data_IF_492054006175
#
_entry.id   IF_492054006175
#
_cell.length_a   1.000
_cell.length_b   1.000
_cell.length_c   1.000
_cell.angle_alpha   90.00
_cell.angle_beta   90.00
_cell.angle_gamma   90.00
#
_symmetry.space_group_name_H-M   'P 1'
#
loop_
_entity.id
_entity.type
_entity.pdbx_description
1 polymer ?
#
# COMPACT_ATOMS: atom_id res chain seq x y z
N UNK A 1 16.61 4.86 3.23
CA UNK A 1 17.39 4.82 2.86
C UNK A 1 17.28 4.85 0.99
N UNK A 2 16.51 5.84 0.77
CA UNK A 2 15.74 5.85 -0.29
C UNK A 2 16.03 7.10 -0.68
N UNK A 3 15.64 7.59 -2.08
CA UNK A 3 15.48 9.02 -2.56
C UNK A 3 14.14 8.87 -3.15
N UNK A 4 13.64 9.98 -2.24
CA UNK A 4 11.77 10.33 -2.52
C UNK A 4 11.83 11.78 -3.11
N UNK A 5 10.43 12.02 -3.59
CA UNK A 5 10.28 13.24 -3.97
C UNK A 5 9.98 14.57 -2.86
N UNK A 6 9.63 14.19 -1.68
CA UNK A 6 9.90 15.20 -0.08
C UNK A 6 10.93 14.63 0.75
N UNK A 7 10.95 15.11 1.65
CA UNK A 7 11.48 15.04 2.76
C UNK A 7 10.69 15.93 3.98
N UNK A 8 9.65 15.48 4.51
CA UNK A 8 8.54 15.93 5.35
C UNK A 8 9.21 15.98 6.79
N UNK A 9 9.78 17.47 7.63
CA UNK A 9 9.75 17.04 8.85
C UNK A 9 8.65 17.90 9.73
N UNK A 10 9.48 18.12 11.04
CA UNK A 10 8.43 18.90 12.06
C UNK A 10 7.83 19.65 11.67
N UNK A 11 8.66 20.56 10.91
CA UNK A 11 8.26 22.09 10.61
C UNK A 11 7.32 22.07 9.46
N UNK A 12 7.56 21.35 8.33
CA UNK A 12 6.48 21.05 7.00
C UNK A 12 4.90 20.67 7.68
N UNK A 13 4.85 19.94 8.76
CA UNK A 13 3.39 19.59 9.39
C UNK A 13 3.08 20.01 10.39
N UNK A 14 4.32 21.26 10.72
CA UNK A 14 3.41 22.41 12.16
C UNK A 14 2.73 23.36 10.70
N UNK A 15 2.84 23.82 9.35
CA UNK A 15 2.67 24.56 8.58
C UNK A 15 1.07 24.21 8.64
N UNK A 16 0.79 22.96 8.60
CA UNK A 16 -0.58 22.09 8.00
C UNK A 16 -0.95 22.20 9.06
N UNK A 17 -0.50 21.93 11.01
CA UNK A 17 -1.70 21.52 11.79
C UNK A 17 -3.12 22.43 11.61
N UNK A 18 -4.32 21.76 12.02
CA UNK A 18 -5.53 22.62 11.88
C UNK A 18 -5.88 22.80 10.41
N UNK A 19 -5.44 22.72 9.52
CA UNK A 19 -5.99 22.73 8.29
C UNK A 19 -7.25 21.93 8.46
N UNK A 20 -8.52 22.22 7.21
CA UNK A 20 -9.88 22.00 7.72
C UNK A 20 -10.10 20.33 7.36
N UNK A 21 -8.62 19.79 6.22
CA UNK A 21 -9.10 18.22 5.76
C UNK A 21 -8.16 17.48 6.48
N UNK A 22 -7.34 18.50 7.79
CA UNK A 22 -6.41 16.94 8.73
C UNK A 22 -7.31 16.90 9.95
N UNK A 23 -7.22 15.48 10.09
CA UNK A 23 -8.32 15.67 11.89
C UNK A 23 -6.34 14.88 12.83
N UNK A 24 -5.42 14.97 12.42
CA UNK A 24 -4.34 14.22 12.85
C UNK A 24 -3.00 13.97 12.49
N UNK A 25 -2.12 13.07 12.89
CA UNK A 25 -0.40 13.36 12.42
C UNK A 25 -1.14 11.33 11.67
N UNK A 26 -1.16 11.01 10.06
CA UNK A 26 -1.07 9.87 9.65
C UNK A 26 -0.24 8.43 10.33
N UNK A 27 -0.74 7.46 9.66
CA UNK A 27 0.48 6.51 10.40
C UNK A 27 1.77 6.92 10.74
N UNK A 28 1.76 6.31 11.48
CA UNK A 28 3.56 6.48 12.22
C UNK A 28 4.56 5.32 11.96
N UNK A 29 4.52 5.03 10.84
CA UNK A 29 5.88 3.74 10.04
C UNK A 29 6.89 3.86 10.84
N UNK A 30 8.13 4.81 11.12
CA UNK A 30 8.65 4.33 11.59
C UNK A 30 9.23 4.05 13.26
N UNK A 31 8.56 3.01 13.78
CA UNK A 31 8.60 2.66 15.19
C UNK A 31 9.88 2.48 15.61
N UNK A 32 10.88 2.16 15.16
CA UNK A 32 12.43 2.22 15.51
C UNK A 32 12.49 3.48 15.81
N UNK A 33 12.42 4.73 15.15
CA UNK A 33 13.00 5.72 15.38
C UNK A 33 11.57 6.32 16.65
N UNK A 34 10.78 5.53 17.09
CA UNK A 34 9.88 6.08 18.42
C UNK A 34 10.26 5.11 19.62
N UNK A 35 11.12 3.84 19.33
CA UNK A 35 11.27 3.38 20.55
C UNK A 35 12.61 3.88 20.91
N UNK A 36 13.35 3.97 19.71
CA UNK A 36 15.18 4.43 20.00
C UNK A 36 15.07 5.93 20.15
N UNK A 37 13.59 6.55 20.32
CA UNK A 37 13.25 8.10 20.70
C UNK A 37 14.73 8.80 19.66
N UNK A 38 14.53 9.18 18.16
CA UNK A 38 15.22 9.57 17.35
C UNK A 38 14.43 10.92 17.61
N UNK A 39 15.37 11.99 17.55
CA UNK A 39 15.28 13.24 17.69
C UNK A 39 14.34 13.85 16.54
N UNK A 40 14.32 13.14 15.15
CA UNK A 40 13.19 13.63 14.43
C UNK A 40 12.13 12.90 14.30
N UNK A 41 11.50 11.65 14.84
CA UNK A 41 10.64 11.30 14.95
C UNK A 41 9.41 11.75 15.93
N UNK A 42 10.60 11.82 17.25
CA UNK A 42 9.74 12.91 18.53
C UNK A 42 9.66 13.98 18.50
N UNK A 43 10.19 14.80 17.56
CA UNK A 43 9.79 16.10 17.19
C UNK A 43 8.51 16.49 16.70
N UNK A 44 7.61 14.81 15.46
CA UNK A 44 6.77 15.15 14.91
C UNK A 44 5.57 14.56 15.85
N UNK A 45 5.96 13.57 16.42
CA UNK A 45 5.02 13.19 17.66
C UNK A 45 4.36 14.52 18.23
N UNK A 46 5.52 15.13 19.10
CA UNK A 46 5.21 15.96 19.97
C UNK A 46 4.40 17.57 19.44
N UNK A 47 4.52 17.55 18.37
CA UNK A 47 3.12 18.52 17.64
C UNK A 47 2.04 18.01 17.77
N UNK A 48 1.76 16.62 18.06
CA UNK A 48 0.65 16.11 17.74
C UNK A 48 0.07 15.84 19.31
N UNK A 49 0.79 15.79 20.34
CA UNK A 49 0.49 15.51 21.68
C UNK A 49 -0.82 15.82 22.18
N UNK A 50 -1.53 14.85 22.91
CA UNK A 50 -3.04 15.36 23.00
C UNK A 50 -4.16 15.13 22.17
N UNK A 51 -3.53 15.08 20.70
CA UNK A 51 -3.90 15.06 18.84
C UNK A 51 -4.27 13.43 18.98
N UNK A 52 -4.71 13.18 17.83
CA UNK A 52 -4.72 11.86 17.15
C UNK A 52 -3.79 11.68 16.15
N UNK A 53 -3.14 10.11 16.67
CA UNK A 53 -2.00 10.03 16.02
C UNK A 53 -1.92 9.01 15.52
N UNK A 54 -2.13 8.27 14.01
CA UNK A 54 -2.57 6.94 13.88
C UNK A 54 -0.93 6.00 13.71
N UNK A 55 -1.14 4.91 13.74
CA UNK A 55 -0.47 3.98 13.94
C UNK A 55 -0.38 2.61 12.98
N UNK A 56 1.61 2.38 12.78
CA UNK A 56 1.68 1.09 12.17
C UNK A 56 2.93 0.73 12.58
N UNK A 57 2.67 -0.52 13.15
CA UNK A 57 3.78 -1.18 13.76
C UNK A 57 3.86 -2.90 13.72
N UNK A 58 4.17 -3.05 12.09
CA UNK A 58 3.68 -4.89 11.89
C UNK A 58 4.83 -6.04 13.04
N UNK A 59 4.53 -6.75 13.55
CA UNK A 59 4.96 -7.86 14.32
C UNK A 59 5.63 -6.83 15.81
N UNK A 60 5.19 -5.70 16.15
CA UNK A 60 5.71 -4.98 16.68
C UNK A 60 5.12 -5.58 18.11
N UNK A 61 5.95 -6.32 19.63
CA UNK A 61 5.38 -6.18 20.42
C UNK A 61 6.19 -6.18 22.12
N UNK A 62 5.70 -6.95 22.96
CA UNK A 62 6.38 -6.59 24.51
C UNK A 62 6.71 -5.35 24.42
N UNK A 63 7.88 -4.98 25.21
CA UNK A 63 7.74 -3.57 25.95
C UNK A 63 8.24 -2.57 24.56
N UNK A 64 8.47 -2.85 23.71
CA UNK A 64 8.84 -1.88 22.33
C UNK A 64 7.36 -1.52 21.49
N UNK A 65 6.55 -2.23 21.70
CA UNK A 65 5.05 -2.19 22.03
C UNK A 65 4.77 -1.10 22.62
N UNK A 66 5.14 -1.45 23.92
CA UNK A 66 4.76 -0.49 24.66
C UNK A 66 5.48 0.62 24.95
N UNK A 67 6.56 0.89 24.28
CA UNK A 67 7.30 2.19 24.48
C UNK A 67 6.41 2.84 23.24
N UNK A 68 5.79 2.17 22.11
CA UNK A 68 5.47 2.41 20.75
C UNK A 68 3.97 3.20 21.09
N UNK A 69 3.03 2.53 21.75
CA UNK A 69 1.81 2.88 22.43
C UNK A 69 2.19 4.01 23.83
N UNK A 70 3.10 4.30 24.36
CA UNK A 70 3.57 5.44 25.51
C UNK A 70 4.08 6.66 24.74
N UNK A 71 4.24 6.69 23.59
CA UNK A 71 4.50 7.66 23.28
C UNK A 71 3.39 8.46 22.13
N UNK A 72 1.94 8.20 22.18
CA UNK A 72 0.64 9.00 22.01
C UNK A 72 -0.02 8.48 20.50
N UNK A 73 0.73 7.18 20.49
CA UNK A 73 0.19 6.35 19.56
C UNK A 73 -1.04 5.91 19.47
N UNK A 74 -2.08 5.40 19.14
CA UNK A 74 -3.39 4.78 20.03
C UNK A 74 -4.08 3.76 18.61
N UNK A 75 -3.78 3.61 16.94
CA UNK A 75 -4.37 3.18 16.18
C UNK A 75 -3.26 2.24 15.97
N UNK A 76 -3.58 0.73 15.40
CA UNK A 76 -2.86 0.22 14.81
C UNK A 76 -3.80 -0.52 13.48
N UNK A 77 -3.15 -0.47 12.20
CA UNK A 77 -3.72 -1.62 10.79
C UNK A 77 -2.74 -2.89 10.44
N UNK A 78 -1.95 -3.22 10.79
CA UNK A 78 -0.83 -4.05 10.74
C UNK A 78 -0.48 -5.40 11.08
N UNK A 79 -1.55 -5.66 11.79
CA UNK A 79 -1.70 -7.48 12.48
C UNK A 79 -2.43 -8.00 11.64
N UNK A 80 -1.57 -9.00 11.48
CA UNK A 80 -1.76 -10.20 10.13
C UNK A 80 -1.75 -11.37 11.37
N UNK A 81 -1.76 -11.48 12.12
CA UNK A 81 -2.44 -12.67 13.28
C UNK A 81 -3.43 -11.89 14.08
N UNK A 82 -4.26 -13.38 14.79
CA UNK A 82 -5.46 -12.74 15.94
C UNK A 82 -4.59 -12.86 17.59
N UNK A 83 -3.39 -13.38 17.69
CA UNK A 83 -2.26 -13.26 18.74
C UNK A 83 -1.96 -11.91 18.72
N UNK A 84 -1.50 -10.97 17.29
CA UNK A 84 -0.79 -10.05 17.35
C UNK A 84 -1.51 -9.09 17.48
N UNK A 85 -2.89 -9.06 17.31
CA UNK A 85 -4.11 -7.99 17.14
C UNK A 85 -4.13 -8.35 18.66
N UNK A 86 -4.56 -9.54 19.37
CA UNK A 86 -5.20 -9.65 21.01
C UNK A 86 -3.79 -8.67 21.81
N UNK A 87 -3.03 -8.88 21.55
CA UNK A 87 -1.30 -8.38 22.35
C UNK A 87 -1.84 -6.46 22.14
N UNK A 88 -1.71 -6.27 20.91
CA UNK A 88 -2.20 -4.57 20.28
C UNK A 88 -3.29 -4.20 21.43
N UNK A 89 -4.74 -4.65 21.31
CA UNK A 89 -5.67 -4.75 21.80
C UNK A 89 -5.65 -4.33 23.63
N UNK A 90 -4.35 -5.30 24.17
CA UNK A 90 -4.22 -6.10 25.52
C UNK A 90 -3.61 -4.41 25.93
N UNK A 91 -2.86 -3.44 25.00
CA UNK A 91 -2.14 -3.07 25.38
C UNK A 91 -2.95 -1.36 25.23
N UNK A 92 -3.94 -1.76 24.74
CA UNK A 92 -5.13 0.17 24.86
C UNK A 92 -4.85 0.48 23.34
N UNK A 93 -4.23 -0.49 22.26
CA UNK A 93 -4.57 0.32 21.11
C UNK A 93 -6.11 0.12 20.16
N UNK A 94 -6.37 0.55 19.55
CA UNK A 94 -7.17 0.42 18.20
C UNK A 94 -6.88 -0.24 17.38
N UNK A 95 -7.83 -1.23 17.41
CA UNK A 95 -7.12 -2.55 16.51
C UNK A 95 -8.10 -2.20 15.15
N UNK A 96 -7.72 -1.80 13.86
CA UNK A 96 -8.42 -1.68 12.50
C UNK A 96 -7.77 -2.70 11.77
N UNK A 97 -9.20 -3.67 11.46
CA UNK A 97 -8.63 -5.01 10.70
C UNK A 97 -9.06 -4.65 8.77
N UNK A 98 -8.27 -4.92 8.61
CA UNK A 98 -7.61 -4.40 7.14
C UNK A 98 -8.06 -5.65 6.15
N UNK A 99 -8.70 -5.13 4.81
CA UNK A 99 -9.13 -5.93 4.24
C UNK A 99 -8.93 -5.42 2.59
N UNK A 100 -7.37 -5.03 2.70
CA UNK A 100 -6.85 -4.23 0.79
C UNK A 100 -6.93 -5.63 -0.10
N UNK A 101 -6.18 -4.89 -1.09
CA UNK A 101 -5.98 -5.79 -2.10
C UNK A 101 -4.83 -6.76 -2.12
N UNK A 102 -3.64 -6.45 -1.46
CA UNK A 102 -2.49 -7.46 -0.85
C UNK A 102 -2.63 -7.75 0.76
N UNK A 103 -3.35 -7.51 1.14
CA UNK A 103 -3.51 -7.13 3.04
C UNK A 103 -4.40 -8.15 3.34
N UNK A 104 -4.98 -8.71 2.93
CA UNK A 104 -6.30 -9.35 3.36
C UNK A 104 -6.37 -9.83 4.66
N UNK A 105 -6.15 -9.67 5.98
CA UNK A 105 -6.52 -9.63 7.06
C UNK A 105 -7.37 -10.05 7.96
N UNK A 106 -8.43 -9.86 7.25
CA UNK A 106 -9.74 -9.70 8.37
C UNK A 106 -10.19 -11.01 8.25
N UNK A 107 -9.85 -12.18 8.05
CA UNK A 107 -10.25 -13.67 8.30
C UNK A 107 -9.15 -13.87 9.45
N UNK A 108 -7.72 -13.74 9.79
CA UNK A 108 -6.95 -13.65 10.64
C UNK A 108 -7.50 -13.13 11.77
N UNK A 109 -8.64 -11.72 11.68
CA UNK A 109 -8.73 -10.73 12.73
C UNK A 109 -10.37 -11.34 13.17
N UNK A 110 -10.75 -11.68 12.46
CA UNK A 110 -12.44 -11.74 12.44
C UNK A 110 -12.66 -12.64 13.90
N UNK A 111 -12.08 -13.53 14.07
CA UNK A 111 -12.44 -14.12 15.47
C UNK A 111 -12.56 -13.19 16.98
N UNK A 112 -11.32 -12.03 16.58
CA UNK A 112 -11.38 -11.30 17.72
C UNK A 112 -12.41 -10.00 17.31
N UNK A 113 -13.43 -9.97 16.79
CA UNK A 113 -14.46 -8.53 16.30
C UNK A 113 -15.86 -9.29 17.08
N UNK A 114 -15.86 -9.38 18.50
CA UNK A 114 -17.10 -9.41 19.02
C UNK A 114 -17.76 -8.19 19.84
N UNK A 115 -18.91 -7.99 20.52
CA UNK A 115 -19.66 -7.51 21.29
C UNK A 115 -18.72 -7.00 22.22
N UNK A 116 -17.97 -7.49 23.05
CA UNK A 116 -16.61 -7.20 24.03
C UNK A 116 -15.66 -6.30 23.26
N UNK A 117 -14.92 -6.84 22.14
CA UNK A 117 -13.80 -6.16 21.64
C UNK A 117 -14.76 -4.76 20.53
N UNK A 118 -15.59 -4.90 20.30
CA UNK A 118 -16.43 -3.96 18.97
C UNK A 118 -15.75 -2.22 19.16
N UNK A 119 -16.43 -2.05 20.60
CA UNK A 119 -15.71 -0.52 21.08
C UNK A 119 -13.96 -0.41 20.32
N UNK A 120 -13.19 -1.08 20.23
CA UNK A 120 -12.47 -0.98 20.39
C UNK A 120 -11.21 -1.35 18.74
N UNK A 121 -12.04 -2.29 17.89
CA UNK A 121 -12.11 -2.30 16.77
C UNK A 121 -12.98 -1.44 15.45
N UNK A 122 -12.15 -1.42 14.37
CA UNK A 122 -12.32 -0.52 13.41
C UNK A 122 -12.72 -1.31 12.31
N UNK A 123 -12.80 -0.95 11.07
CA UNK A 123 -12.55 -1.28 9.52
C UNK A 123 -11.99 -0.53 8.70
N UNK A 124 -10.66 -0.77 7.65
CA UNK A 124 -10.06 -0.41 7.36
C UNK A 124 -10.11 -1.03 5.88
N UNK A 125 -9.46 -0.41 4.65
CA UNK A 125 -9.53 -1.16 3.26
C UNK A 125 -7.77 -0.90 3.71
N UNK A 126 -7.13 0.08 4.05
CA UNK A 126 -5.81 0.29 3.85
C UNK A 126 -6.27 0.63 1.98
N UNK A 127 -4.63 -0.08 1.26
CA UNK A 127 -4.70 -0.20 0.12
C UNK A 127 -5.65 -0.91 -0.64
N UNK A 128 -6.39 -0.47 -1.61
CA UNK A 128 -7.45 -1.57 -2.17
C UNK A 128 -7.51 -0.88 -3.96
N UNK A 129 -7.03 -1.87 -4.89
CA UNK A 129 -7.44 -0.88 -6.13
C UNK A 129 -8.60 -1.02 -6.46
N UNK A 130 -8.61 0.34 -7.13
CA UNK A 130 -10.34 0.08 -8.17
C UNK A 130 -10.79 -1.44 -8.56
N UNK A 131 -10.27 -2.21 -9.11
CA UNK A 131 -10.55 -3.25 -10.06
C UNK A 131 -11.42 -4.15 -8.92
N UNK A 132 -10.55 -4.31 -7.45
CA UNK A 132 -11.60 -4.87 -6.20
C UNK A 132 -12.68 -4.42 -5.50
N UNK A 133 -12.37 -3.06 -5.83
CA UNK A 133 -13.51 -2.08 -5.30
C UNK A 133 -14.91 -2.62 -6.15
N UNK A 134 -14.40 -2.35 -7.59
CA UNK A 134 -15.24 -2.87 -8.82
C UNK A 134 -15.94 -4.44 -8.48
N UNK A 135 -15.29 -5.14 -8.16
CA UNK A 135 -15.41 -6.68 -7.99
C UNK A 135 -16.26 -7.27 -7.02
N UNK A 136 -15.66 -6.87 -5.89
CA UNK A 136 -16.31 -7.41 -4.28
C UNK A 136 -16.59 -6.34 -3.38
N UNK A 137 -16.14 -4.93 -4.10
CA UNK A 137 -16.48 -3.78 -2.60
C UNK A 137 -15.63 -3.34 -2.02
N UNK A 138 -16.36 -1.92 -1.35
CA UNK A 138 -15.20 -1.49 -0.10
C UNK A 138 -15.80 -1.98 1.16
N UNK A 139 -16.21 -0.81 2.07
CA UNK A 139 -16.44 -1.25 3.68
C UNK A 139 -17.40 -2.43 3.66
N UNK A 140 -18.35 -2.12 2.82
CA UNK A 140 -19.75 -2.98 2.47
C UNK A 140 -19.42 -4.80 2.42
N UNK A 141 -18.36 -4.86 1.63
CA UNK A 141 -17.53 -6.48 1.03
C UNK A 141 -17.53 -7.17 2.80
N UNK A 142 -16.35 -5.71 3.23
CA UNK A 142 -16.02 -6.39 4.98
C UNK A 142 -16.76 -6.89 5.74
N UNK A 143 -18.24 -5.84 5.95
CA UNK A 143 -19.05 -6.06 6.72
C UNK A 143 -20.15 -7.63 6.40
N UNK A 144 -20.20 -7.70 5.29
CA UNK A 144 -21.14 -8.91 5.02
C UNK A 144 -20.24 -9.72 5.13
N UNK A 145 -18.66 -10.20 4.20
CA UNK A 145 -18.14 -10.76 4.89
C UNK A 145 -17.94 -11.93 6.38
N UNK A 146 -17.62 -10.61 7.00
CA UNK A 146 -17.75 -10.62 8.70
C UNK A 146 -18.72 -11.55 9.46
N UNK A 147 -19.85 -10.82 8.99
CA UNK A 147 -21.46 -11.52 9.39
C UNK A 147 -21.19 -12.77 8.45
N UNK A 148 -21.11 -13.27 7.60
CA UNK A 148 -20.89 -14.80 6.51
C UNK A 148 -19.88 -15.57 7.75
N UNK A 149 -18.66 -14.75 7.82
CA UNK A 149 -17.76 -15.44 8.73
C UNK A 149 -18.17 -15.94 10.31
N UNK A 150 -19.24 -15.34 10.73
CA UNK A 150 -20.30 -15.29 12.55
C UNK A 150 -19.58 -14.46 13.07
N UNK A 151 -19.49 -13.24 12.71
CA UNK A 151 -19.45 -11.98 13.30
C UNK A 151 -20.90 -11.72 13.62
N UNK A 152 -20.98 -10.95 14.80
CA UNK A 152 -22.56 -10.87 15.22
C UNK A 152 -22.16 -9.36 14.64
N UNK A 153 -23.62 -9.52 13.82
CA UNK A 153 -23.78 -7.99 12.68
C UNK A 153 -23.78 -6.95 13.70
N UNK A 154 -24.10 -6.55 14.92
CA UNK A 154 -24.09 -5.42 15.77
C UNK A 154 -22.57 -5.08 16.40
N UNK A 155 -21.73 -5.86 15.98
CA UNK A 155 -20.78 -5.60 16.40
C UNK A 155 -19.73 -4.94 14.74
N UNK A 156 -20.09 -6.05 13.64
CA UNK A 156 -19.61 -5.55 12.24
C UNK A 156 -19.92 -4.43 11.80
N UNK A 157 -21.37 -3.38 12.19
CA UNK A 157 -21.68 -2.13 12.18
C UNK A 157 -21.22 -1.16 12.87
N UNK A 158 -20.73 -1.46 14.37
CA UNK A 158 -20.26 -0.78 14.95
C UNK A 158 -18.75 -0.67 14.62
N UNK A 159 -17.85 -1.19 14.55
CA UNK A 159 -16.35 -1.68 14.00
C UNK A 159 -16.08 -0.66 12.42
N UNK A 160 -17.24 -0.52 11.77
CA UNK A 160 -17.60 0.04 10.45
C UNK A 160 -18.26 1.43 10.61
N UNK A 161 -18.67 1.63 11.60
CA UNK A 161 -19.21 3.23 12.08
C UNK A 161 -18.73 3.93 13.64
N UNK A 162 -19.08 3.78 14.79
CA UNK A 162 -19.33 3.82 15.65
C UNK A 162 -17.55 4.24 15.93
N UNK A 163 -17.25 2.96 15.87
CA UNK A 163 -16.03 2.86 16.50
C UNK A 163 -15.03 3.08 15.73
N UNK A 164 -15.21 2.96 14.52
CA UNK A 164 -13.86 4.26 13.56
C UNK A 164 -14.32 5.52 13.93
N UNK A 165 -15.40 6.86 13.85
CA UNK A 165 -15.52 7.70 14.24
C UNK A 165 -15.24 7.96 15.75
N UNK A 166 -15.10 7.23 17.25
CA UNK A 166 -14.64 7.11 18.06
C UNK A 166 -12.58 7.01 17.98
N UNK A 167 -12.10 6.19 17.09
CA UNK A 167 -11.21 6.09 16.87
C UNK A 167 -9.66 7.55 16.65
N UNK A 168 -11.06 7.92 15.80
CA UNK A 168 -10.36 9.52 14.82
C UNK A 168 -10.91 10.69 15.33
N UNK A 169 -11.52 10.42 16.27
CA UNK A 169 -11.89 11.71 17.70
C UNK A 169 -12.77 12.33 16.54
N UNK A 170 -13.72 11.81 15.94
CA UNK A 170 -14.85 12.61 15.13
C UNK A 170 -16.43 12.76 16.20
N UNK A 171 -16.76 13.44 16.70
CA UNK A 171 -17.78 13.62 17.31
C UNK A 171 -18.81 14.13 16.84
N UNK A 172 -19.09 14.02 15.64
CA UNK A 172 -20.47 14.58 14.95
C UNK A 172 -20.73 13.35 14.15
N UNK A 173 -20.45 12.11 13.68
CA UNK A 173 -20.60 10.99 13.10
C UNK A 173 -20.76 9.80 13.79
N UNK A 174 -20.85 8.60 12.77
CA UNK A 174 -20.79 7.21 12.99
C UNK A 174 -22.46 7.05 14.09
N UNK A 175 -23.28 7.75 14.29
CA UNK A 175 -24.42 7.32 15.07
C UNK A 175 -25.27 8.15 14.36
N UNK A 176 -26.62 7.32 14.46
CA UNK A 176 -27.84 7.84 14.05
C UNK A 176 -28.34 8.20 15.12
N UNK A 177 -28.37 9.39 15.25
CA UNK A 177 -28.88 10.01 16.57
C UNK A 177 -29.14 11.79 16.41
N UNK A 178 -30.23 12.75 17.10
CA UNK A 178 -30.44 13.96 17.19
C UNK A 178 -28.96 14.96 16.99
N UNK A 179 -29.17 15.36 16.08
CA UNK A 179 -27.61 16.91 16.49
C UNK A 179 -26.23 15.73 15.66
N UNK A 180 -26.27 14.88 15.19
CA UNK A 180 -25.38 14.47 14.47
C UNK A 180 -25.31 14.62 13.18
N UNK A 181 -24.37 14.56 12.07
CA UNK A 181 -24.55 14.55 10.79
C UNK A 181 -25.09 13.55 9.93
N UNK A 182 -25.95 14.25 9.10
CA UNK A 182 -26.69 12.96 8.58
C UNK A 182 -25.88 12.09 7.29
N UNK A 183 -24.84 11.09 7.89
CA UNK A 183 -24.06 10.20 6.55
C UNK A 183 -24.64 8.95 7.02
N UNK A 184 -25.77 9.00 6.23
CA UNK A 184 -26.55 7.31 6.77
C UNK A 184 -26.80 6.61 5.68
N UNK A 185 -26.48 4.78 5.67
CA UNK A 185 -26.65 4.34 4.45
C UNK A 185 -27.58 3.39 4.76
N UNK A 186 -28.93 3.53 4.21
CA UNK A 186 -29.90 2.69 4.33
C UNK A 186 -30.03 1.17 3.78
N UNK A 187 -30.47 0.20 4.19
CA UNK A 187 -29.87 -1.15 3.33
C UNK A 187 -30.78 -1.93 3.64
N UNK A 188 -31.29 -2.62 2.73
CA UNK A 188 -32.41 -3.80 1.89
C UNK A 188 -32.22 -5.05 2.88
N UNK A 189 -31.02 -5.28 3.31
CA UNK A 189 -30.24 -6.77 4.07
C UNK A 189 -28.99 -6.00 4.98
N UNK A 190 -29.57 -6.37 5.91
CA UNK A 190 -28.11 -6.03 7.14
C UNK A 190 -27.65 -7.53 7.10
N UNK A 191 -27.52 -8.92 6.57
CA UNK A 191 -26.62 -9.59 6.80
C UNK A 191 -25.63 -9.46 5.27
N UNK A 192 -25.97 -9.09 4.24
CA UNK A 192 -25.87 -9.21 3.22
C UNK A 192 -25.14 -7.70 2.73
N UNK A 193 -24.93 -6.66 3.81
CA UNK A 193 -24.95 -5.10 3.36
C UNK A 193 -25.43 -4.75 2.37
N UNK A 194 -26.63 -4.87 2.03
CA UNK A 194 -27.17 -4.46 0.14
C UNK A 194 -27.13 -2.95 0.64
N UNK A 195 -26.88 -2.15 -0.27
CA UNK A 195 -27.24 -0.44 0.37
C UNK A 195 -28.07 -0.19 -0.90
N UNK A 196 -29.16 0.24 0.05
CA UNK A 196 -30.78 0.72 -1.01
C UNK A 196 -30.48 2.41 -1.20
N UNK A 197 -29.80 3.13 -0.10
CA UNK A 197 -30.21 4.70 -0.08
C UNK A 197 -28.35 4.94 0.59
N UNK A 198 -28.00 6.43 0.18
CA UNK A 198 -26.86 6.62 0.86
C UNK A 198 -27.14 8.19 0.62
N UNK A 199 -26.85 8.59 1.74
CA UNK A 199 -26.82 10.53 2.82
C UNK A 199 -26.31 10.55 2.58
N UNK A 200 -25.32 11.40 2.46
CA UNK A 200 -23.83 12.29 2.84
C UNK A 200 -23.95 13.42 3.32
N UNK A 201 -24.14 14.42 4.33
CA UNK A 201 -24.22 15.10 4.99
C UNK A 201 -26.03 15.81 5.02
N UNK A 202 -26.74 14.66 4.73
CA UNK A 202 -28.09 15.20 4.68
C UNK A 202 -28.70 15.06 3.21
N UNK A 203 -27.76 14.71 2.05
CA UNK A 203 -27.77 15.10 0.68
C UNK A 203 -28.16 13.77 0.20
N UNK A 204 -29.05 13.05 -0.05
CA UNK A 204 -29.07 11.43 -0.87
C UNK A 204 -28.33 11.90 -2.24
N UNK A 205 -27.25 11.23 -2.03
CA UNK A 205 -26.38 10.62 -3.31
C UNK A 205 -26.83 10.23 -4.53
N UNK A 206 -26.86 10.32 -5.91
CA UNK A 206 -27.74 10.47 -6.78
C UNK A 206 -26.63 10.38 -8.14
N UNK A 207 -26.93 10.10 -9.02
CA UNK A 207 -25.96 10.60 -10.08
C UNK A 207 -26.17 12.06 -10.28
N UNK A 208 -27.30 12.53 -10.40
CA UNK A 208 -27.23 13.92 -10.61
C UNK A 208 -26.39 14.75 -9.53
N UNK A 209 -26.88 14.74 -8.72
CA UNK A 209 -25.49 14.88 -6.92
C UNK A 209 -24.42 14.36 -7.18
N UNK A 210 -24.31 13.43 -8.11
CA UNK A 210 -22.71 13.15 -8.22
C UNK A 210 -21.80 14.01 -8.98
N UNK A 211 -22.91 14.18 -10.27
CA UNK A 211 -22.14 14.61 -11.32
C UNK A 211 -21.72 15.71 -11.12
N UNK A 212 -22.72 16.39 -10.10
CA UNK A 212 -22.69 18.14 -9.97
C UNK A 212 -21.23 18.28 -9.09
N UNK A 213 -20.56 17.54 -8.60
CA UNK A 213 -19.29 17.61 -7.98
C UNK A 213 -18.59 18.64 -8.48
N UNK A 214 -17.82 19.30 -7.90
CA UNK A 214 -16.79 19.96 -8.42
C UNK A 214 -15.00 18.88 -8.79
N UNK A 215 -14.88 19.40 -9.53
CA UNK A 215 -13.67 19.29 -10.21
C UNK A 215 -12.38 20.27 -9.59
N UNK A 216 -11.46 19.59 -9.30
CA UNK A 216 -10.48 20.30 -8.86
C UNK A 216 -9.36 20.34 -10.20
N UNK A 217 -8.98 21.14 -10.60
CA UNK A 217 -7.38 20.88 -11.41
C UNK A 217 -6.61 20.13 -10.87
N UNK A 218 -5.47 19.40 -11.97
CA UNK A 218 -4.85 18.27 -11.29
C UNK A 218 -3.40 19.06 -10.82
N UNK A 219 -2.95 18.85 -9.23
CA UNK A 219 -1.42 18.28 -9.19
C UNK A 219 -0.45 18.00 -9.33
N UNK A 220 0.71 18.27 -9.64
CA UNK A 220 2.02 17.55 -9.71
C UNK A 220 1.99 16.73 -10.81
N UNK A 221 1.57 16.94 -11.77
CA UNK A 221 1.89 16.69 -13.61
C UNK A 221 3.32 16.67 -13.18
N UNK A 222 3.80 15.52 -14.72
CA UNK A 222 5.13 15.78 -14.81
C UNK A 222 5.95 15.51 -13.91
N UNK A 223 5.50 14.69 -13.20
CA UNK A 223 6.43 13.95 -11.92
C UNK A 223 7.47 13.19 -12.08
N UNK A 224 7.52 12.42 -13.47
CA UNK A 224 8.55 11.38 -13.60
C UNK A 224 9.02 12.08 -14.77
N UNK A 225 10.54 12.09 -13.91
CA UNK A 225 11.71 12.34 -14.50
C UNK A 225 12.76 11.46 -14.42
N UNK A 226 12.62 10.19 -14.74
CA UNK A 226 14.10 9.09 -14.94
C UNK A 226 14.54 9.46 -15.53
N UNK A 227 15.87 8.88 -15.44
CA UNK A 227 17.00 8.35 -17.08
C UNK A 227 16.83 7.88 -17.83
N UNK A 228 16.87 8.25 -19.07
CA UNK A 228 16.74 6.83 -20.43
C UNK A 228 17.57 5.68 -19.42
N UNK A 229 16.62 4.43 -20.02
CA UNK A 229 16.90 3.54 -19.50
C UNK A 229 17.47 2.65 -20.35
N UNK A 230 18.10 1.91 -20.48
CA UNK A 230 19.15 0.58 -21.90
C UNK A 230 19.02 -0.39 -21.02
N UNK A 231 18.67 -1.64 -22.44
CA UNK A 231 18.68 -2.93 -21.57
C UNK A 231 19.87 -3.44 -20.12
N UNK A 232 21.32 -2.39 -20.08
CA UNK A 232 22.15 -2.30 -19.25
C UNK A 232 22.32 -1.72 -17.82
N UNK A 233 21.57 -0.92 -18.09
CA UNK A 233 20.53 -0.46 -17.06
C UNK A 233 20.35 -1.60 -15.43
N UNK A 234 19.47 -2.78 -16.37
CA UNK A 234 19.10 -3.86 -15.50
C UNK A 234 20.27 -5.03 -14.95
N UNK A 235 21.72 -4.94 -15.75
CA UNK A 235 22.84 -5.86 -15.20
C UNK A 235 22.83 -6.02 -13.99
N UNK A 236 22.89 -6.75 -13.03
CA UNK A 236 23.56 -6.57 -11.68
C UNK A 236 24.79 -7.29 -11.36
N UNK A 237 26.14 -6.29 -12.01
CA UNK A 237 27.13 -7.05 -11.95
C UNK A 237 27.52 -7.36 -10.15
N UNK A 238 28.24 -8.96 -9.87
CA UNK A 238 28.77 -9.01 -8.69
C UNK A 238 29.93 -9.93 -8.88
N UNK A 239 30.76 -10.29 -7.78
CA UNK A 239 31.65 -11.32 -7.75
C UNK A 239 31.39 -12.68 -7.32
N UNK A 240 30.21 -12.67 -6.38
CA UNK A 240 30.10 -14.08 -5.41
C UNK A 240 28.24 -14.44 -6.17
N UNK A 241 28.16 -15.88 -6.57
CA UNK A 241 27.02 -16.08 -6.88
C UNK A 241 25.62 -16.15 -6.34
N UNK A 242 26.27 -16.45 -4.37
CA UNK A 242 25.35 -16.17 -3.65
C UNK A 242 24.58 -15.05 -3.40
N UNK A 243 23.26 -15.10 -3.94
CA UNK A 243 22.28 -13.57 -4.12
C UNK A 243 21.12 -13.86 -3.31
N UNK A 244 20.52 -12.70 -2.53
CA UNK A 244 19.78 -12.06 -1.40
C UNK A 244 18.55 -11.93 -2.64
N UNK A 245 17.46 -12.79 -2.29
CA UNK A 245 16.38 -12.73 -3.23
C UNK A 245 14.75 -12.42 -2.22
N UNK A 246 13.81 -11.39 -2.78
CA UNK A 246 13.09 -11.09 -2.27
C UNK A 246 11.68 -12.67 -2.58
N UNK A 247 11.73 -12.93 -1.38
CA UNK A 247 10.68 -14.14 -1.59
C UNK A 247 9.05 -13.69 -1.37
N UNK A 248 7.97 -13.84 -2.46
CA UNK A 248 6.72 -13.05 -2.41
C UNK A 248 5.89 -14.49 -1.28
N UNK A 249 4.82 -13.45 -0.60
CA UNK A 249 3.94 -14.57 -0.57
C UNK A 249 2.57 -13.78 -0.55
N UNK A 250 1.79 -14.97 -1.34
CA UNK A 250 0.39 -13.77 -2.24
C UNK A 250 -0.18 -13.66 -0.89
N UNK A 251 -0.86 -12.47 -1.23
CA UNK A 251 -1.66 -11.47 -0.20
C UNK A 251 -1.24 -10.99 1.19
N UNK A 252 0.35 -10.92 1.43
CA UNK A 252 0.70 -10.65 1.79
C UNK A 252 1.45 -9.26 1.63
N UNK A 253 1.97 -8.35 2.76
CA UNK A 253 2.98 -7.40 2.59
C UNK A 253 4.29 -7.57 2.50
N UNK A 254 4.81 -8.38 3.47
CA UNK A 254 5.41 -9.23 4.78
C UNK A 254 6.22 -10.09 2.99
N UNK A 255 7.08 -10.24 3.24
CA UNK A 255 8.18 -11.32 2.30
C UNK A 255 9.38 -12.30 3.32
N UNK A 256 9.72 -12.85 2.47
CA UNK A 256 10.68 -13.80 2.78
C UNK A 256 12.43 -13.36 2.46
N UNK A 257 13.31 -13.57 3.02
CA UNK A 257 14.69 -13.28 2.35
C UNK A 257 15.34 -14.98 2.31
N UNK A 258 15.45 -15.43 0.96
CA UNK A 258 15.89 -16.23 0.47
C UNK A 258 16.84 -16.29 -0.08
N UNK A 259 17.60 -16.83 0.28
CA UNK A 259 19.49 -17.01 -0.43
C UNK A 259 19.38 -18.24 -1.66
N UNK A 260 19.68 -17.81 -2.84
CA UNK A 260 19.86 -18.01 -4.25
C UNK A 260 20.98 -18.30 -4.62
N UNK A 261 21.69 -19.69 -5.77
CA UNK A 261 22.82 -19.58 -6.11
C UNK A 261 22.53 -19.49 -7.57
N UNK A 262 23.07 -18.13 -8.06
CA UNK A 262 22.60 -17.19 -9.48
C UNK A 262 23.66 -17.33 -10.28
N UNK A 263 24.19 -18.10 -11.01
CA UNK A 263 25.52 -18.08 -12.14
C UNK A 263 25.91 -16.97 -12.77
N UNK A 264 27.03 -16.49 -12.87
CA UNK A 264 27.42 -15.03 -12.94
C UNK A 264 27.85 -15.65 -14.41
N UNK A 265 27.06 -15.18 -16.02
CA UNK A 265 27.23 -15.29 -17.17
C UNK A 265 27.71 -13.68 -17.76
N UNK A 266 29.18 -14.11 -18.74
CA UNK A 266 29.10 -12.29 -19.08
C UNK A 266 28.84 -11.21 -18.21
N UNK A 267 29.19 -11.63 -17.11
CA UNK A 267 29.87 -10.74 -16.08
C UNK A 267 28.02 -10.14 -15.22
N UNK A 268 26.88 -11.19 -15.46
CA UNK A 268 26.08 -10.38 -15.40
C UNK A 268 25.01 -11.72 -14.46
N UNK A 269 24.04 -11.43 -13.21
CA UNK A 269 23.97 -12.70 -13.01
C UNK A 269 22.07 -12.90 -13.75
N UNK A 270 21.87 -13.55 -14.42
CA UNK A 270 20.84 -13.46 -15.56
C UNK A 270 19.18 -13.68 -14.67
N UNK A 271 18.05 -12.88 -15.14
CA UNK A 271 16.77 -14.01 -14.73
C UNK A 271 16.53 -15.27 -14.98
N UNK A 272 16.18 -16.14 -14.33
CA UNK A 272 15.83 -17.33 -14.60
C UNK A 272 14.36 -18.18 -14.49
N UNK A 273 13.44 -17.69 -15.60
CA UNK A 273 12.01 -18.36 -15.60
C UNK A 273 11.52 -19.43 -15.03
N UNK A 274 12.48 -20.59 -15.66
CA UNK A 274 12.51 -21.54 -15.27
C UNK A 274 12.46 -21.72 -13.39
N UNK A 275 12.87 -20.95 -12.51
CA UNK A 275 13.17 -21.57 -11.51
C UNK A 275 12.81 -19.98 -10.65
N UNK A 276 11.45 -19.45 -11.39
CA UNK A 276 11.17 -18.17 -11.19
C UNK A 276 11.73 -16.95 -10.33
N UNK A 277 12.60 -16.86 -11.44
CA UNK A 277 13.67 -15.72 -10.55
C UNK A 277 13.99 -14.47 -11.80
N UNK A 278 12.99 -13.80 -11.35
CA UNK A 278 13.08 -12.40 -11.96
C UNK A 278 13.84 -11.61 -11.61
N UNK A 279 14.13 -10.37 -12.81
CA UNK A 279 14.61 -9.39 -12.12
C UNK A 279 13.87 -8.31 -11.89
N UNK A 280 14.22 -7.73 -10.22
CA UNK A 280 13.37 -6.44 -10.22
C UNK A 280 14.67 -5.20 -9.91
N UNK A 281 14.31 -4.31 -10.43
CA UNK A 281 14.93 -2.73 -10.49
C UNK A 281 13.92 -1.64 -9.82
N UNK A 282 14.84 -0.92 -9.22
CA UNK A 282 13.92 0.31 -8.53
C UNK A 282 14.99 1.77 -9.19
N UNK A 283 14.01 2.36 -9.95
CA UNK A 283 14.97 3.57 -11.02
C UNK A 283 14.40 5.17 -10.00
N UNK A 284 15.24 5.73 -9.59
CA UNK A 284 14.81 7.16 -9.18
C UNK A 284 14.15 8.55 -9.92
N UNK A 285 13.38 8.41 -9.88
CA UNK A 285 12.21 9.04 -10.79
C UNK A 285 12.21 10.66 -10.40
N UNK A 286 12.39 11.01 -9.15
CA UNK A 286 12.20 11.95 -8.88
C UNK A 286 13.43 13.53 -9.46
N UNK A 287 14.23 12.97 -9.95
CA UNK A 287 15.33 13.66 -11.15
C UNK A 287 16.24 14.62 -9.65
N UNK A 288 16.32 13.73 -8.91
CA UNK A 288 17.66 13.69 -7.68
C UNK A 288 18.57 13.19 -7.93
N UNK A 289 19.03 12.32 -8.20
CA UNK A 289 20.39 10.75 -8.38
C UNK A 289 20.40 10.25 -9.37
N UNK A 290 19.18 10.49 -9.85
CA UNK A 290 19.47 9.06 -11.24
C UNK A 290 19.57 7.64 -11.12
N UNK A 291 19.78 7.04 -9.89
CA UNK A 291 20.06 5.73 -9.18
C UNK A 291 19.01 4.84 -9.59
N UNK A 292 19.39 3.84 -9.82
CA UNK A 292 19.06 2.84 -10.40
C UNK A 292 19.65 1.29 -9.36
N UNK A 293 18.96 0.51 -9.05
CA UNK A 293 19.15 -0.19 -8.23
C UNK A 293 18.37 -1.78 -8.75
N UNK A 294 19.00 -2.86 -9.00
CA UNK A 294 18.80 -4.05 -9.42
C UNK A 294 18.83 -4.96 -8.46
N UNK A 295 17.99 -6.48 -8.26
CA UNK A 295 17.85 -7.08 -7.29
C UNK A 295 17.21 -8.34 -7.83
N UNK A 296 16.90 -9.76 -7.01
CA UNK A 296 16.10 -10.53 -7.68
C UNK A 296 14.72 -10.90 -6.69
N UNK A 297 13.61 -11.20 -7.23
CA UNK A 297 12.69 -12.01 -7.05
C UNK A 297 12.34 -13.02 -7.44
N UNK A 298 11.21 -13.79 -6.20
CA UNK A 298 10.80 -15.27 -6.85
C UNK A 298 9.39 -15.00 -6.25
N UNK A 299 8.40 -15.11 -7.13
CA UNK A 299 6.84 -15.92 -6.08
C UNK A 299 5.88 -14.85 -7.69
N UNK A 300 6.67 -14.46 -8.33
CA UNK A 300 5.93 -13.41 -9.87
C UNK A 300 5.15 -14.04 -10.76
N UNK A 301 5.79 -15.83 -10.86
CA UNK A 301 5.73 -16.67 -11.78
C UNK A 301 6.12 -16.56 -13.24
N UNK A 302 6.65 -15.05 -13.46
CA UNK A 302 6.63 -14.74 -14.86
C UNK A 302 7.61 -15.14 -16.09
N UNK A 303 7.16 -15.05 -17.11
CA UNK A 303 7.76 -16.33 -17.93
C UNK A 303 8.26 -15.27 -19.21
N UNK A 304 8.47 -14.29 -19.58
CA UNK A 304 8.61 -13.10 -20.53
C UNK A 304 7.93 -12.28 -20.33
N UNK A 305 9.13 -10.96 -21.02
CA UNK A 305 8.68 -9.63 -21.22
C UNK A 305 8.70 -9.08 -19.34
N UNK A 306 8.09 -8.12 -19.07
CA UNK A 306 8.18 -7.16 -17.97
C UNK A 306 6.87 -6.54 -17.75
N UNK A 307 6.84 -5.94 -16.40
CA UNK A 307 5.78 -4.79 -15.70
C UNK A 307 6.66 -3.74 -14.88
N UNK A 308 6.31 -3.06 -15.48
CA UNK A 308 6.42 -1.72 -14.86
C UNK A 308 5.64 -0.42 -14.04
N UNK A 309 5.64 -0.20 -12.92
CA UNK A 309 5.26 0.57 -11.85
C UNK A 309 6.03 2.47 -11.28
N UNK A 310 4.70 2.94 -11.41
CA UNK A 310 5.48 4.22 -10.74
C UNK A 310 4.93 4.26 -9.25
N UNK A 311 3.86 3.67 -8.94
CA UNK A 311 3.30 3.20 -7.67
C UNK A 311 4.64 2.15 -6.83
N UNK A 312 4.95 2.56 -6.19
CA UNK A 312 6.02 1.91 -5.38
C UNK A 312 6.18 2.38 -4.14
N UNK A 313 5.27 1.99 -3.05
CA UNK A 313 5.51 2.67 -1.69
C UNK A 313 6.99 2.58 -0.90
N UNK A 314 7.00 3.98 -0.37
CA UNK A 314 6.45 5.39 -0.06
C UNK A 314 7.27 6.25 -0.91
N UNK A 315 8.73 5.92 -1.36
CA UNK A 315 9.40 6.85 -1.96
C UNK A 315 8.92 6.90 -3.18
N UNK A 316 7.94 6.15 -4.03
CA UNK A 316 7.07 5.95 -5.77
C UNK A 316 8.16 6.27 -6.68
N UNK A 317 9.23 5.64 -6.32
CA UNK A 317 9.88 5.99 -7.58
C UNK A 317 9.62 4.49 -9.12
N UNK A 318 10.53 4.50 -9.89
CA UNK A 318 9.61 3.56 -10.96
C UNK A 318 10.16 2.19 -10.69
N UNK A 319 9.43 0.93 -10.31
CA UNK A 319 9.48 0.13 -9.83
C UNK A 319 9.31 -0.84 -11.15
N UNK A 320 10.70 -2.01 -11.62
CA UNK A 320 9.91 -2.58 -12.96
C UNK A 320 10.65 -4.12 -12.54
N UNK A 321 9.58 -5.05 -12.54
CA UNK A 321 10.28 -6.40 -12.81
C UNK A 321 10.10 -7.45 -13.93
N UNK A 322 11.31 -8.37 -14.17
CA UNK A 322 11.13 -8.34 -15.84
C UNK A 322 12.01 -9.86 -16.09
N UNK A 323 12.36 -10.08 -17.36
CA UNK A 323 12.73 -11.68 -17.72
C UNK A 323 13.93 -10.95 -18.46
N UNK A 324 13.54 -10.29 -19.19
CA UNK A 324 14.49 -9.56 -21.05
C UNK A 324 14.16 -8.45 -20.12
N UNK A 325 15.61 -7.52 -20.58
CA UNK A 325 16.13 -6.67 -20.10
C UNK A 325 15.47 -5.60 -21.24
N UNK A 326 15.25 -5.32 -22.39
CA UNK A 326 14.64 -4.41 -23.49
C UNK A 326 13.63 -4.38 -23.28
N UNK A 327 12.73 -5.50 -22.74
CA UNK A 327 10.96 -5.15 -22.56
C UNK A 327 10.92 -4.47 -21.32
N UNK A 328 11.85 -4.40 -20.04
CA UNK A 328 12.17 -3.59 -19.08
C UNK A 328 12.23 -2.52 -19.35
N UNK A 329 13.36 -2.14 -19.90
CA UNK A 329 13.76 -0.50 -20.59
C UNK A 329 12.41 0.11 -21.27
N UNK A 330 11.83 -0.94 -21.95
CA UNK A 330 10.35 -0.19 -22.87
C UNK A 330 9.55 0.46 -21.90
N UNK A 331 9.03 -1.01 -21.15
CA UNK A 331 8.21 -0.61 -20.00
C UNK A 331 8.51 0.56 -19.38
N UNK A 332 9.50 0.75 -18.34
CA UNK A 332 10.08 1.72 -17.66
C UNK A 332 10.07 2.84 -18.23
N UNK A 333 10.90 3.20 -19.86
CA UNK A 333 10.76 4.33 -20.23
C UNK A 333 9.99 4.84 -20.89
N UNK A 334 8.50 3.82 -21.22
CA UNK A 334 7.10 4.39 -21.38
C UNK A 334 6.30 5.11 -20.09
N UNK A 335 6.67 4.78 -18.86
CA UNK A 335 5.92 5.64 -17.68
C UNK A 335 6.32 6.94 -17.61
N UNK A 336 7.95 7.11 -18.13
CA UNK A 336 7.86 8.60 -18.42
C UNK A 336 7.15 9.55 -19.53
N UNK A 337 6.89 9.05 -20.47
CA UNK A 337 5.96 9.49 -21.57
C UNK A 337 4.58 9.83 -21.39
N UNK A 338 4.09 8.77 -20.69
CA UNK A 338 2.49 8.31 -19.88
C UNK A 338 2.38 9.56 -18.50
N UNK A 339 3.66 10.14 -18.03
CA UNK A 339 3.83 10.64 -16.64
C UNK A 339 3.38 9.90 -15.45
N UNK A 340 3.63 9.00 -15.87
CA UNK A 340 3.35 7.44 -14.62
C UNK A 340 2.62 6.65 -14.62
N UNK A 341 2.20 5.67 -13.97
CA UNK A 341 1.43 4.98 -14.20
C UNK A 341 1.91 3.09 -13.95
N UNK A 342 1.15 2.55 -15.10
CA UNK A 342 1.74 0.38 -14.83
C UNK A 342 1.95 0.70 -16.38
N UNK A 343 2.56 -0.02 -16.85
CA UNK A 343 3.15 -0.99 -18.16
C UNK A 343 2.77 -2.30 -18.16
N UNK A 344 2.60 -3.03 -18.80
CA UNK A 344 3.26 -4.30 -19.62
C UNK A 344 3.57 -4.42 -20.93
N UNK A 345 5.34 -4.72 -20.88
CA UNK A 345 5.73 -5.11 -22.48
C UNK A 345 5.75 -5.96 -22.44
N UNK A 346 6.25 -6.85 -23.60
CA UNK A 346 6.81 -8.27 -24.26
C UNK A 346 7.27 -7.92 -25.31
N UNK A 347 8.32 -8.81 -26.19
CA UNK A 347 8.98 -9.11 -27.27
C UNK A 347 8.84 -7.21 -28.20
N UNK A 348 9.16 -6.02 -27.54
CA UNK A 348 9.54 -5.04 -28.02
C UNK A 348 8.41 -4.09 -28.12
N UNK A 349 7.15 -4.60 -27.54
CA UNK A 349 5.90 -3.93 -27.47
C UNK A 349 5.14 -4.14 -26.39
N UNK A 350 4.47 -2.90 -25.99
CA UNK A 350 3.74 -2.50 -24.93
C UNK A 350 2.51 -3.19 -25.21
N UNK A 351 2.04 -4.18 -24.58
CA UNK A 351 0.67 -4.93 -24.51
C UNK A 351 -0.49 -3.83 -23.86
N UNK A 352 -0.21 -3.59 -22.48
CA UNK A 352 -1.31 -3.08 -21.86
C UNK A 352 -0.46 -1.88 -20.98
N UNK A 353 -1.50 -0.79 -21.03
CA UNK A 353 -0.49 0.67 -19.85
C UNK A 353 -2.00 1.33 -19.45
N UNK A 354 -1.84 1.59 -18.49
CA UNK A 354 -2.52 2.87 -17.47
C UNK A 354 -1.76 4.07 -17.03
N UNK A 355 -2.09 5.69 -17.85
CA UNK A 355 -1.49 6.38 -17.38
C UNK A 355 -2.00 7.21 -16.14
N UNK A 356 -1.04 7.48 -14.97
CA UNK A 356 -1.28 7.95 -13.41
C UNK A 356 -0.81 9.43 -13.70
N UNK A 357 -1.14 10.27 -14.15
CA UNK A 357 0.01 11.38 -14.68
C UNK A 357 -0.27 12.37 -13.48
N UNK A 358 -1.09 12.08 -12.14
CA UNK A 358 -1.05 12.87 -11.03
C UNK A 358 0.13 12.20 -10.05
N UNK A 359 1.32 13.40 -10.14
CA UNK A 359 2.02 12.49 -9.56
C UNK A 359 2.64 11.29 -10.17
N UNK A 360 2.40 10.42 -10.72
CA UNK A 360 2.07 9.18 -11.16
C UNK A 360 1.55 8.17 -10.15
N UNK A 361 0.35 8.85 -9.71
CA UNK A 361 -0.59 7.66 -8.69
C UNK A 361 -1.74 7.38 -9.01
N UNK A 362 -2.38 8.77 -9.46
CA UNK A 362 -3.64 8.90 -9.47
C UNK A 362 -4.09 9.75 -11.34
N UNK A 363 -5.13 8.66 -11.94
CA UNK A 363 -5.41 9.05 -12.91
C UNK A 363 -6.58 10.02 -13.21
N UNK A 364 -6.62 10.79 -14.31
CA UNK A 364 -7.63 11.91 -14.62
C UNK A 364 -8.65 11.37 -14.89
N UNK A 365 -9.20 9.97 -15.72
CA UNK A 365 -10.05 9.54 -16.51
C UNK A 365 -11.23 8.90 -15.06
N UNK A 366 -11.97 8.80 -14.92
CA UNK A 366 -13.40 8.33 -14.31
C UNK A 366 -12.88 6.96 -14.08
N UNK A 367 -13.48 6.33 -13.15
CA UNK A 367 -13.32 4.91 -12.07
C UNK A 367 -13.67 3.89 -13.25
N UNK A 368 -14.81 4.29 -14.55
CA UNK A 368 -15.35 3.20 -15.32
C UNK A 368 -14.40 2.53 -16.27
N UNK A 369 -13.95 3.66 -16.50
CA UNK A 369 -12.38 3.80 -17.42
C UNK A 369 -11.40 3.41 -17.20
N UNK A 370 -10.93 3.64 -15.90
CA UNK A 370 -9.59 3.27 -14.78
C UNK A 370 -9.45 1.74 -15.02
N UNK A 371 -11.10 0.98 -14.22
CA UNK A 371 -11.73 -0.26 -13.80
C UNK A 371 -11.65 -1.05 -15.72
N UNK A 372 -12.23 -0.66 -16.65
CA UNK A 372 -11.48 -1.23 -17.78
C UNK A 372 -10.48 -1.77 -18.36
N UNK A 373 -9.43 -0.63 -17.98
CA UNK A 373 -7.85 -0.66 -18.66
C UNK A 373 -7.23 -1.38 -17.12
N UNK A 374 -7.55 -1.32 -16.12
CA UNK A 374 -6.91 -2.21 -15.12
C UNK A 374 -6.98 -3.61 -15.73
N UNK A 375 -8.37 -3.63 -15.84
CA UNK A 375 -8.75 -5.65 -16.22
C UNK A 375 -7.86 -6.09 -17.70
N UNK A 376 -7.48 -5.00 -18.84
CA UNK A 376 -6.42 -5.31 -20.22
C UNK A 376 -4.96 -5.65 -19.08
N UNK A 377 -4.63 -4.57 -18.29
CA UNK A 377 -3.72 -4.67 -17.24
C UNK A 377 -3.35 -5.87 -16.85
N UNK A 378 -3.95 -6.41 -15.88
CA UNK A 378 -3.97 -7.54 -15.11
C UNK A 378 -4.23 -8.81 -16.52
N UNK A 379 -4.86 -8.59 -17.34
CA UNK A 379 -5.17 -9.76 -18.40
C UNK A 379 -3.62 -9.86 -19.39
N UNK A 380 -3.00 -8.74 -18.96
CA UNK A 380 -1.81 -8.58 -20.59
C UNK A 380 -0.80 -8.86 -19.49
N UNK A 381 -0.39 -9.04 -18.06
CA UNK A 381 0.31 -9.70 -17.03
C UNK A 381 0.01 -11.12 -16.39
N UNK A 382 -1.10 -11.65 -17.04
CA UNK A 382 -1.15 -12.95 -16.82
C UNK A 382 -0.63 -13.39 -18.13
N UNK A 383 -0.83 -12.90 -19.30
CA UNK A 383 -0.01 -13.20 -20.56
C UNK A 383 1.42 -13.64 -20.47
N UNK A 384 2.03 -12.75 -19.28
CA UNK A 384 3.66 -12.73 -19.07
C UNK A 384 3.83 -14.13 -18.28
N UNK A 385 2.82 -14.96 -17.79
CA UNK A 385 2.81 -16.24 -17.20
C UNK A 385 2.56 -15.19 -15.22
N UNK A 386 2.57 -14.06 -15.22
CA UNK A 386 2.64 -13.44 -14.07
C UNK A 386 1.29 -14.79 -13.05
N UNK A 387 1.41 -15.16 -11.88
CA UNK A 387 0.57 -16.06 -10.81
C UNK A 387 -0.05 -15.02 -9.95
N UNK A 388 0.41 -14.22 -9.28
CA UNK A 388 -0.26 -13.18 -8.33
C UNK A 388 -1.50 -12.33 -8.73
N UNK A 389 -2.37 -12.60 -8.41
CA UNK A 389 -3.82 -11.73 -8.74
C UNK A 389 -3.50 -10.31 -8.99
N UNK A 390 -2.72 -9.95 -8.10
CA UNK A 390 -2.82 -8.04 -8.06
C UNK A 390 -1.30 -7.63 -8.04
N UNK A 391 -0.78 -8.05 -9.23
CA UNK A 391 1.18 -7.73 -9.47
C UNK A 391 1.35 -6.64 -9.47
N UNK A 392 0.42 -5.59 -9.70
CA UNK A 392 1.23 -4.38 -9.47
C UNK A 392 1.30 -3.45 -8.40
N UNK A 393 0.46 -4.16 -7.19
CA UNK A 393 0.63 -3.48 -6.07
C UNK A 393 1.32 -4.47 -5.01
N UNK A 394 1.35 -6.02 -5.35
CA UNK A 394 2.83 -6.65 -5.01
C UNK A 394 3.79 -5.90 -4.89
N UNK A 395 4.06 -5.19 -6.38
CA UNK A 395 5.47 -4.69 -7.01
C UNK A 395 5.77 -3.60 -5.75
N UNK A 396 4.56 -2.42 -6.05
CA UNK A 396 4.90 -2.04 -5.10
C UNK A 396 5.22 -2.08 -3.93
N UNK A 397 4.59 -2.95 -3.03
CA UNK A 397 4.67 -2.87 -1.61
C UNK A 397 6.56 -3.90 -2.22
N UNK A 398 7.27 -4.56 -2.41
CA UNK A 398 8.81 -4.68 -2.69
C UNK A 398 9.54 -3.71 -2.46
N UNK A 399 9.27 -2.70 -2.37
CA UNK A 399 10.07 -1.51 -2.62
C UNK A 399 10.00 -0.45 -1.34
N UNK A 400 8.81 -1.12 0.15
CA UNK A 400 8.50 -0.36 1.14
C UNK A 400 9.87 -1.10 2.63
N UNK A 401 10.57 -0.15 2.76
CA UNK A 401 11.92 -0.44 3.43
C UNK A 401 11.33 -0.17 5.54
N UNK A 402 10.29 -0.54 5.59
CA UNK A 402 9.61 -0.68 7.03
C UNK A 402 8.53 -1.38 7.06
N UNK A 403 8.41 -2.26 5.87
CA UNK A 403 8.07 -4.15 6.03
C UNK A 403 8.86 -5.30 6.31
N UNK A 404 8.98 -6.00 7.10
CA UNK A 404 10.13 -6.79 7.06
C UNK A 404 9.78 -8.49 6.04
N UNK A 405 11.04 -9.24 5.40
CA UNK A 405 11.77 -8.77 5.90
C UNK A 405 13.19 -8.13 4.77
N UNK A 406 12.48 -8.15 3.90
CA UNK A 406 13.76 -7.96 2.50
C UNK A 406 12.91 -6.93 1.63
N UNK A 407 13.49 -5.72 1.27
CA UNK A 407 13.15 -5.09 0.35
C UNK A 407 13.65 -4.13 -0.52
N UNK A 408 13.37 -3.66 -1.21
CA UNK A 408 14.51 -2.62 -2.46
C UNK A 408 14.37 -1.24 -2.69
N UNK A 409 15.45 -0.84 -2.70
CA UNK A 409 14.93 0.91 -2.77
C UNK A 409 15.88 1.67 -4.27
N UNK A 410 16.20 2.33 -4.61
CA UNK A 410 16.74 2.92 -5.68
C UNK A 410 18.30 2.97 -4.81
N UNK A 411 18.35 2.47 -3.91
CA UNK A 411 20.23 2.57 -3.15
C UNK A 411 20.61 1.07 -3.65
N UNK A 412 19.71 0.22 -3.44
CA UNK A 412 20.07 -1.26 -2.88
C UNK A 412 19.16 -2.04 -2.81
N UNK A 413 19.22 -3.44 -2.39
CA UNK A 413 18.53 -4.17 -1.33
C UNK A 413 18.52 -3.96 -0.04
N UNK A 414 17.58 -3.48 0.65
CA UNK A 414 17.34 -3.47 1.88
C UNK A 414 16.87 -4.45 2.91
N UNK A 415 17.73 -5.02 4.45
CA UNK A 415 17.51 -5.52 5.19
C UNK A 415 16.59 -4.89 6.43
N UNK A 416 15.27 -5.18 6.37
CA UNK A 416 14.57 -4.44 7.09
C UNK A 416 14.24 -4.70 8.81
N UNK A 417 14.82 -5.75 9.00
CA UNK A 417 15.04 -5.98 10.11
C UNK A 417 16.35 -5.90 10.75
N UNK A 418 17.39 -5.28 10.11
CA UNK A 418 18.37 -4.28 11.03
C UNK A 418 18.91 -3.02 10.21
N UNK A 419 17.93 -3.01 9.27
CA UNK A 419 17.72 -1.42 8.61
C UNK A 419 18.97 -1.04 7.86
N UNK A 420 19.47 -1.92 7.44
CA UNK A 420 20.54 -1.44 6.47
C UNK A 420 20.46 -2.15 5.03
N UNK A 421 21.36 -1.51 4.45
CA UNK A 421 21.79 -1.64 3.09
C UNK A 421 22.42 -3.16 2.56
N UNK A 422 22.02 -4.16 2.18
CA UNK A 422 22.67 -5.13 1.33
C UNK A 422 23.92 -4.43 0.76
N UNK A 423 25.17 -5.37 1.17
CA UNK A 423 26.68 -4.31 -0.06
C UNK A 423 26.74 -5.98 -0.57
#
# INVERSE_FOLDING_TARGET
METAGARIEAADLAALMGHASGIGLAEFMNYPGVIHRDPAAMAKLRLFEGGHIDGHCPLLSGRDLNAYAAAGIRTEHEATTAEEALEKLQKGLRVLIREGSVSKDLHALQPLLTHTTAPYMCLCTDDRNPLDIGEEGHLNFMIAELIRLGTPPLAAYRAASLSGAEAFGLKDRGQIAPGRRADIVVLSDIETCAVELVFAGGTQVTDTAFAARQTIPPVGRHSVKAPLLRPESYRATANRQETDVIGIIEGKIITEHLHEIVPIQDGDKHPDPARDLARIAVVERHGKNGNIATGFVKGFGLKAGAIASTVCHDHHNIACVGVDYADMALAANRLSEIEGGFVVARDGRVLAELALPVAGLMSLDPFEKVHRDLEKLRSAAFSLGVTLNEPFLQLAFLALPVIPVLKITDRGMVDVMKFELLS
#
